data_IF_625795504778
#
_entry.id   IF_625795504778
#
_cell.length_a   1.000
_cell.length_b   1.000
_cell.length_c   1.000
_cell.angle_alpha   90.00
_cell.angle_beta   90.00
_cell.angle_gamma   90.00
#
_symmetry.space_group_name_H-M   'P 1'
#
loop_
_entity.id
_entity.type
_entity.pdbx_description
1 polymer ?
#
# COMPACT_ATOMS: atom_id res chain seq x y z
N UNK A 1 -16.37 -7.10 12.44
CA UNK A 1 -16.25 -5.55 11.29
C UNK A 1 -15.73 -5.42 9.85
N UNK A 2 -15.97 -4.90 9.37
CA UNK A 2 -15.20 -5.07 7.67
C UNK A 2 -14.20 -4.15 7.68
N UNK A 3 -13.12 -4.29 6.68
CA UNK A 3 -11.96 -3.74 6.78
C UNK A 3 -11.89 -2.74 5.71
N UNK A 4 -12.27 -1.17 6.39
CA UNK A 4 -12.11 0.03 5.35
C UNK A 4 -11.03 0.36 4.61
N UNK A 5 -9.91 -0.58 4.43
CA UNK A 5 -8.69 -0.45 3.21
C UNK A 5 -8.97 -0.24 1.59
N UNK A 6 -9.63 -1.35 1.35
CA UNK A 6 -10.74 -1.56 -0.25
C UNK A 6 -11.34 -0.29 -0.22
N UNK A 7 -12.01 0.28 0.73
CA UNK A 7 -12.80 1.47 0.69
C UNK A 7 -12.17 2.63 0.33
N UNK A 8 -11.29 2.97 1.12
CA UNK A 8 -9.96 3.77 1.07
C UNK A 8 -9.74 3.94 -0.37
N UNK A 9 -9.24 2.88 -0.75
CA UNK A 9 -8.40 2.38 -1.98
C UNK A 9 -9.50 2.83 -3.35
N UNK A 10 -10.56 2.33 -3.13
CA UNK A 10 -11.52 2.80 -4.16
C UNK A 10 -12.25 4.26 -4.32
N UNK A 11 -12.06 5.17 -2.84
CA UNK A 11 -12.36 6.55 -2.82
C UNK A 11 -11.03 7.26 -3.58
N UNK A 12 -9.88 6.90 -3.31
CA UNK A 12 -9.01 7.72 -3.73
C UNK A 12 -8.37 7.65 -5.39
N UNK A 13 -9.60 6.51 -5.74
CA UNK A 13 -10.10 6.65 -7.66
C UNK A 13 -8.88 5.13 -7.87
N UNK A 14 -8.42 4.13 -6.66
CA UNK A 14 -7.52 3.33 -7.31
C UNK A 14 -8.72 1.72 -6.97
N UNK A 15 -8.48 0.46 -7.51
CA UNK A 15 -9.26 -0.50 -7.34
C UNK A 15 -8.02 -1.48 -6.74
N UNK A 16 -8.82 -2.73 -5.69
CA UNK A 16 -8.13 -3.38 -5.09
C UNK A 16 -8.54 -4.58 -5.13
N UNK A 17 -7.29 -5.01 -6.44
CA UNK A 17 -7.39 -5.94 -7.16
C UNK A 17 -7.47 -7.45 -6.23
N UNK A 18 -7.78 -7.83 -5.30
CA UNK A 18 -7.81 -8.77 -4.05
C UNK A 18 -8.83 -8.72 -3.02
N UNK A 19 -8.93 -7.56 -2.79
CA UNK A 19 -9.93 -7.39 -1.66
C UNK A 19 -11.21 -6.91 -1.93
N UNK A 20 -12.55 -6.57 -1.46
CA UNK A 20 -13.90 -6.17 -1.48
C UNK A 20 -14.41 -5.36 -0.34
N UNK A 21 -14.49 -3.78 -0.78
CA UNK A 21 -15.09 -3.17 0.25
C UNK A 21 -16.11 -3.48 1.29
N UNK A 22 -15.73 -3.42 2.08
CA UNK A 22 -16.83 -4.68 3.44
C UNK A 22 -16.12 -5.99 4.37
N UNK A 23 -15.56 -6.28 2.83
CA UNK A 23 -14.98 -7.45 3.16
C UNK A 23 -14.05 -8.13 3.93
N UNK A 24 -14.24 -9.12 4.17
CA UNK A 24 -13.27 -9.86 5.43
C UNK A 24 -11.44 -9.51 4.50
N UNK A 25 -10.40 -9.76 5.67
CA UNK A 25 -9.52 -9.93 5.22
C UNK A 25 -8.86 -11.27 5.06
N UNK A 26 -8.06 -11.31 4.12
CA UNK A 26 -7.93 -12.84 3.36
C UNK A 26 -6.58 -12.95 3.01
N UNK A 27 -6.43 -14.10 3.79
CA UNK A 27 -4.84 -14.90 3.02
C UNK A 27 -4.70 -14.69 1.56
N UNK A 28 -3.77 -14.70 1.06
CA UNK A 28 -3.65 -14.63 -0.60
C UNK A 28 -2.39 -15.23 -0.73
N UNK A 29 -2.21 -16.01 -1.45
CA UNK A 29 -0.66 -16.88 -1.79
C UNK A 29 -0.18 -15.95 -3.35
N UNK A 30 1.15 -16.08 -3.21
CA UNK A 30 2.09 -15.01 -3.48
C UNK A 30 1.72 -15.32 -5.34
N UNK A 31 1.40 -16.82 -5.91
CA UNK A 31 1.02 -16.61 -7.51
C UNK A 31 -0.57 -16.08 -7.53
N UNK A 32 -1.61 -15.65 -6.67
CA UNK A 32 -2.59 -14.79 -6.90
C UNK A 32 -2.12 -13.41 -6.82
N UNK A 33 -1.36 -12.81 -6.44
CA UNK A 33 -0.76 -11.71 -6.50
C UNK A 33 -0.38 -11.13 -7.62
N UNK A 34 0.59 -12.34 -8.13
CA UNK A 34 1.45 -12.44 -9.11
C UNK A 34 0.37 -11.98 -10.76
N UNK A 35 -0.44 -12.98 -10.54
CA UNK A 35 -1.79 -13.06 -11.89
C UNK A 35 -2.54 -12.29 -11.58
N UNK A 36 -2.77 -11.23 -10.30
CA UNK A 36 -3.26 -10.08 -10.41
C UNK A 36 -2.64 -8.55 -10.62
N UNK A 37 -1.05 -9.16 -10.64
CA UNK A 37 -0.27 -7.96 -11.47
C UNK A 37 -0.35 -6.08 -11.06
N UNK A 38 -0.41 -5.90 -9.88
CA UNK A 38 -0.88 -4.65 -9.54
C UNK A 38 0.41 -3.48 -10.18
N UNK A 39 -0.26 -2.46 -9.97
CA UNK A 39 0.27 -1.70 -10.24
C UNK A 39 0.98 -0.79 -9.52
N UNK A 40 0.83 -0.79 -8.53
CA UNK A 40 1.13 -0.37 -7.19
C UNK A 40 0.61 -1.40 -6.11
N UNK A 41 2.38 -1.30 -5.02
CA UNK A 41 1.71 -2.34 -4.16
C UNK A 41 2.47 -1.58 -2.94
N UNK A 42 1.44 -1.60 -1.60
CA UNK A 42 1.34 -0.89 -0.68
C UNK A 42 1.28 -1.61 0.69
N UNK A 43 2.97 -1.76 1.12
CA UNK A 43 3.12 -2.32 2.15
C UNK A 43 2.95 -2.12 3.41
N UNK A 44 1.86 -2.37 4.18
CA UNK A 44 1.29 -1.84 5.22
C UNK A 44 0.73 -2.65 6.44
N UNK A 45 2.53 -3.36 7.09
CA UNK A 45 1.70 -3.95 8.42
C UNK A 45 0.92 -3.48 9.22
N UNK A 46 -0.09 -3.92 9.46
CA UNK A 46 -0.51 -3.66 11.02
C UNK A 46 0.26 -3.04 12.11
N UNK A 47 -0.17 -1.84 12.57
CA UNK A 47 0.72 -1.17 13.95
C UNK A 47 2.38 -0.85 13.59
N UNK A 48 2.68 -0.39 12.62
CA UNK A 48 4.31 -0.63 12.13
C UNK A 48 4.31 1.14 11.57
N UNK A 49 5.59 1.87 12.31
CA UNK A 49 6.28 2.97 11.21
C UNK A 49 6.09 2.69 9.57
N UNK A 50 6.76 3.68 9.36
CA UNK A 50 7.03 3.46 7.95
C UNK A 50 8.24 2.74 8.02
N UNK A 51 9.08 3.26 8.69
CA UNK A 51 10.84 2.88 8.88
C UNK A 51 11.12 1.27 9.88
N UNK A 52 10.01 0.58 10.15
CA UNK A 52 9.80 -0.32 10.60
C UNK A 52 9.41 -1.39 9.32
N UNK A 53 8.34 -0.72 8.81
CA UNK A 53 7.59 -1.55 7.63
C UNK A 53 9.02 -1.45 6.59
N UNK A 54 10.46 -0.20 6.08
CA UNK A 54 11.26 -0.83 5.09
C UNK A 54 12.04 -1.78 5.74
N UNK A 55 12.60 -1.67 7.05
CA UNK A 55 13.54 -2.82 7.79
C UNK A 55 13.08 -4.09 7.32
N UNK A 56 11.56 -4.47 7.42
CA UNK A 56 10.96 -5.63 7.75
C UNK A 56 10.87 -6.65 6.37
N UNK A 57 10.86 -5.18 5.27
CA UNK A 57 10.68 -5.79 3.90
C UNK A 57 11.57 -5.22 3.15
N UNK A 58 13.00 -4.91 3.33
CA UNK A 58 14.41 -4.62 2.71
C UNK A 58 14.85 -5.83 2.02
N UNK A 59 14.72 -7.52 2.72
CA UNK A 59 14.92 -8.45 1.72
C UNK A 59 14.07 -8.65 0.36
N UNK A 60 12.97 -8.10 0.10
CA UNK A 60 12.25 -8.15 -0.96
C UNK A 60 12.41 -7.78 -2.45
N UNK A 61 13.83 -6.86 -2.24
CA UNK A 61 14.41 -6.83 -3.72
C UNK A 61 15.27 -7.56 -4.07
N UNK A 62 15.74 -8.38 -2.82
CA UNK A 62 16.96 -9.59 -3.08
C UNK A 62 16.03 -10.93 -3.98
N UNK A 63 14.50 -11.13 -3.84
CA UNK A 63 13.70 -12.01 -4.27
C UNK A 63 13.33 -11.82 -5.63
N UNK A 64 14.05 -12.71 -7.17
CA UNK A 64 13.81 -12.81 -7.97
C UNK A 64 12.24 -12.72 -8.08
N UNK A 65 11.03 -13.53 -7.72
CA UNK A 65 9.76 -13.67 -7.85
C UNK A 65 8.82 -12.42 -7.45
N UNK A 66 9.17 -11.42 -6.48
CA UNK A 66 8.87 -10.36 -6.23
C UNK A 66 9.17 -8.80 -7.31
N UNK A 67 10.31 -9.12 -7.64
CA UNK A 67 11.09 -8.29 -8.60
C UNK A 67 10.62 -8.71 -10.37
N UNK A 68 9.72 -9.81 -10.67
CA UNK A 68 9.22 -9.96 -11.77
C UNK A 68 7.73 -8.99 -11.79
N UNK A 69 7.00 -8.66 -10.45
CA UNK A 69 5.42 -7.95 -9.96
C UNK A 69 5.62 -6.80 -11.28
N UNK A 70 5.12 -6.28 -11.83
CA UNK A 70 4.79 -4.87 -12.35
C UNK A 70 4.66 -3.56 -11.63
N UNK A 71 4.79 -3.76 -10.43
CA UNK A 71 5.13 -2.59 -9.30
C UNK A 71 6.27 -2.67 -8.94
N UNK A 72 6.98 -3.60 -8.86
CA UNK A 72 8.19 -3.90 -8.99
C UNK A 72 9.09 -3.16 -10.07
N UNK A 73 8.83 -4.00 -10.99
CA UNK A 73 9.41 -3.49 -12.36
C UNK A 73 9.36 -1.63 -12.62
N UNK A 74 8.16 -0.89 -12.29
CA UNK A 74 8.01 0.18 -12.34
C UNK A 74 8.64 1.36 -11.04
N UNK A 75 8.58 0.58 -10.04
CA UNK A 75 9.22 1.44 -9.07
C UNK A 75 8.04 1.71 -7.48
N UNK A 76 7.04 1.25 -8.16
CA UNK A 76 5.66 1.86 -7.55
C UNK A 76 5.22 0.45 -6.33
N UNK A 77 6.65 0.39 -5.58
CA UNK A 77 6.00 -0.21 -4.18
C UNK A 77 6.12 0.63 -3.48
N UNK A 78 5.52 1.08 -2.43
CA UNK A 78 5.16 1.82 -0.94
C UNK A 78 5.35 1.02 0.18
N UNK A 79 6.00 1.71 1.33
CA UNK A 79 5.91 1.24 2.54
C UNK A 79 5.14 2.36 3.56
N UNK A 80 4.28 2.43 4.09
CA UNK A 80 3.65 3.05 5.06
C UNK A 80 3.36 2.85 6.59
N UNK A 81 3.80 3.87 6.88
CA UNK A 81 3.12 3.91 8.65
C UNK A 81 1.50 3.49 8.55
N UNK A 82 1.31 2.48 9.35
CA UNK A 82 -0.17 1.85 9.35
C UNK A 82 -0.62 2.18 10.41
N UNK A 83 0.07 1.89 11.86
CA UNK A 83 -0.35 2.23 13.04
C UNK A 83 -0.90 4.08 13.26
N UNK A 84 -0.40 4.82 12.41
CA UNK A 84 -0.86 6.15 12.51
C UNK A 84 -1.84 6.65 11.19
N UNK A 85 -1.96 5.67 10.09
CA UNK A 85 -3.10 5.63 9.51
C UNK A 85 -3.86 4.96 8.99
N UNK A 86 -4.03 3.80 9.13
CA UNK A 86 -4.88 2.63 9.01
C UNK A 86 -5.33 1.72 10.36
N UNK A 87 -5.29 1.76 10.87
CA UNK A 87 -4.73 0.85 11.94
C UNK A 87 -6.09 0.68 13.02
N UNK A 88 -6.66 2.49 13.24
CA UNK A 88 -6.98 3.03 14.22
C UNK A 88 -8.44 4.27 13.20
N UNK A 89 -9.41 3.50 13.77
CA UNK A 89 -11.06 4.30 13.57
C UNK A 89 -10.31 5.88 14.34
N UNK A 90 -10.10 6.77 13.12
CA UNK A 90 -9.91 8.17 13.76
C UNK A 90 -9.79 8.73 12.77
N UNK A 91 -9.56 10.65 12.78
CA UNK A 91 -10.01 11.15 11.70
C UNK A 91 -8.54 11.58 10.76
N UNK A 92 -7.29 10.75 11.34
CA UNK A 92 -6.15 10.11 10.55
C UNK A 92 -6.48 9.35 9.57
N UNK A 93 -7.73 8.77 9.07
CA UNK A 93 -8.26 7.92 8.00
C UNK A 93 -8.31 9.15 6.98
N UNK A 94 -8.87 10.10 6.90
CA UNK A 94 -8.71 11.26 6.22
C UNK A 94 -7.21 11.34 5.41
N UNK A 95 -6.12 11.62 5.97
CA UNK A 95 -4.93 11.77 5.96
C UNK A 95 -4.51 10.44 5.27
N UNK A 96 -4.93 9.36 5.85
CA UNK A 96 -4.38 7.97 5.12
C UNK A 96 -5.11 8.07 3.41
N UNK A 97 -6.61 8.40 2.92
CA UNK A 97 -7.02 8.52 2.15
C UNK A 97 -6.48 9.59 0.89
N UNK A 98 -5.86 10.69 2.18
CA UNK A 98 -5.13 12.00 0.95
C UNK A 98 -3.92 11.04 0.23
N UNK A 99 -3.30 10.36 1.28
CA UNK A 99 -2.25 9.96 0.85
C UNK A 99 -1.83 8.28 -0.11
N UNK A 100 -3.11 7.92 -0.15
CA UNK A 100 -3.63 6.86 -1.39
C UNK A 100 -3.67 7.67 -2.88
N UNK A 101 -4.94 8.92 -2.58
CA UNK A 101 -4.64 9.33 -3.75
C UNK A 101 -3.38 10.45 -4.33
N UNK A 102 -2.12 11.03 -3.20
CA UNK A 102 -1.45 11.15 -4.11
C UNK A 102 -0.23 10.02 -4.36
N UNK A 103 -0.46 8.82 -3.87
CA UNK A 103 0.21 7.83 -4.66
C UNK A 103 -0.21 7.45 -6.05
N UNK A 104 -1.40 7.06 -5.88
CA UNK A 104 -2.39 6.75 -7.28
C UNK A 104 -2.58 7.88 -8.68
N UNK A 105 -2.30 8.77 -8.24
CA UNK A 105 -2.38 10.52 -8.83
C UNK A 105 -1.20 11.28 -8.95
N UNK A 106 0.18 10.72 -8.61
CA UNK A 106 1.29 11.39 -8.85
C UNK A 106 1.68 12.48 -10.01
N UNK A 107 1.07 12.12 -10.99
CA UNK A 107 0.92 13.27 -12.17
C UNK A 107 0.37 14.21 -11.74
N UNK A 108 -1.17 14.34 -11.27
CA UNK A 108 -1.56 15.45 -10.94
C UNK A 108 -1.70 16.07 -9.60
N UNK A 109 -1.09 15.04 -8.67
CA UNK A 109 -0.99 15.98 -7.57
C UNK A 109 0.33 16.23 -7.16
N UNK A 110 0.70 17.38 -6.84
CA UNK A 110 1.83 17.86 -6.03
C UNK A 110 1.92 18.00 -5.02
N UNK A 111 3.46 17.23 -4.32
CA UNK A 111 4.23 17.71 -3.23
C UNK A 111 4.13 16.25 -2.87
N UNK A 112 3.79 15.06 -2.53
CA UNK A 112 3.38 13.79 -3.13
C UNK A 112 3.51 13.35 -1.12
N UNK A 113 3.36 11.77 -0.81
CA UNK A 113 3.25 12.12 0.74
C UNK A 113 4.37 12.63 1.56
N UNK A 114 3.70 12.70 2.71
CA UNK A 114 5.28 12.95 3.62
C UNK A 114 6.11 11.38 3.97
N UNK A 115 7.11 11.24 3.69
CA UNK A 115 8.36 10.57 3.44
C UNK A 115 8.58 9.78 4.98
N UNK A 116 7.87 10.38 5.85
CA UNK A 116 7.72 10.19 7.43
C UNK A 116 6.60 9.51 7.14
N UNK A 117 5.45 9.24 6.60
CA UNK A 117 4.39 8.37 6.96
C UNK A 117 4.01 7.63 5.52
N UNK A 118 4.38 7.90 4.58
CA UNK A 118 4.49 7.01 3.33
C UNK A 118 5.89 7.33 2.42
N UNK A 119 6.33 6.18 1.74
CA UNK A 119 7.48 6.35 0.60
C UNK A 119 7.69 5.25 -0.17
N UNK A 120 8.81 5.00 -1.47
CA UNK A 120 8.82 4.08 -1.98
C UNK A 120 9.74 3.04 -0.94
N UNK A 121 9.71 2.03 -1.44
CA UNK A 121 10.77 1.08 -0.76
C UNK A 121 11.64 1.10 -1.28
N UNK A 122 12.77 0.98 -0.84
CA UNK A 122 14.46 0.78 -1.67
C UNK A 122 14.87 -0.35 -2.18
N UNK A 123 14.24 -0.15 -3.73
CA UNK A 123 14.39 -1.31 -4.21
C UNK A 123 15.66 -1.50 -4.51
#
# INVERSE_FOLDING_TARGET
AGHWVPEMVQMAGGDDVLAEPGGPSLRIEFQQLADASPDILVLMPCGMTADAAQSQFDGLKDSDRWRELSAFKTGQVYVVDSGALYSRSGPRLVDGLEIFAQMFHAETVSGGPSSDLARLLTL
#
